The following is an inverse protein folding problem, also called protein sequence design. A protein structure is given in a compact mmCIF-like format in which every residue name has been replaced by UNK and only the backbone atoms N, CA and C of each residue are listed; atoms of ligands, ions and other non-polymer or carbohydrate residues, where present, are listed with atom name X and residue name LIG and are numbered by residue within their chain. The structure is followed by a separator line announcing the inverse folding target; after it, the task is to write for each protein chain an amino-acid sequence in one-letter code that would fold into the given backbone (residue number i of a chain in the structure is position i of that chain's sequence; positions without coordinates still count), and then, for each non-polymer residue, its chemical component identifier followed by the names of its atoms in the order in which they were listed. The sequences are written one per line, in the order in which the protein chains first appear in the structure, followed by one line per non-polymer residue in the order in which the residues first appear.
data_IF_595548090472
#
_entry.id   IF_595548090472
#
_cell.length_a   1.000
_cell.length_b   1.000
_cell.length_c   1.000
_cell.angle_alpha   90.00
_cell.angle_beta   90.00
_cell.angle_gamma   90.00
#
_symmetry.space_group_name_H-M   'P 1'
#
loop_
_entity.id
_entity.type
_entity.pdbx_description
1 polymer ?
#
# COMPACT_ATOMS: atom_id res chain seq x y z
N UNK A 1 -0.04 29.10 7.69
CA UNK A 1 0.24 27.48 7.88
C UNK A 1 -1.07 27.03 7.01
N UNK A 2 -1.02 27.31 5.55
CA UNK A 2 -2.31 26.56 4.62
C UNK A 2 -2.97 25.30 4.74
N UNK A 3 -4.21 25.25 4.72
CA UNK A 3 -5.01 23.77 4.48
C UNK A 3 -4.56 23.11 3.32
N UNK A 4 -4.29 21.93 3.59
CA UNK A 4 -4.04 20.91 2.27
C UNK A 4 -5.22 20.22 2.49
N UNK A 5 -5.77 20.11 1.05
CA UNK A 5 -7.03 19.63 0.43
C UNK A 5 -6.51 18.09 -0.22
N UNK A 6 -7.07 16.88 -0.29
CA UNK A 6 -7.35 15.98 -1.07
C UNK A 6 -8.44 16.03 -2.33
N UNK A 7 -8.55 17.04 -3.51
CA UNK A 7 -8.67 17.24 -4.28
C UNK A 7 -8.74 16.26 -5.71
N UNK A 8 -8.19 15.30 -5.54
CA UNK A 8 -8.90 13.99 -6.63
C UNK A 8 -8.08 12.66 -5.90
N UNK A 9 -8.84 11.73 -5.90
CA UNK A 9 -8.66 9.92 -6.05
C UNK A 9 -8.85 9.23 -6.96
N UNK A 10 -7.74 8.33 -7.61
CA UNK A 10 -7.64 7.34 -8.68
C UNK A 10 -7.12 5.91 -7.77
N UNK A 11 -7.99 4.78 -8.68
CA UNK A 11 -7.78 3.21 -8.23
C UNK A 11 -7.36 2.89 -9.05
N UNK A 12 -6.52 1.90 -9.30
CA UNK A 12 -6.48 0.56 -9.86
C UNK A 12 -6.71 -0.70 -8.91
N UNK A 13 -8.10 -1.02 -9.78
CA UNK A 13 -8.66 -2.26 -8.36
C UNK A 13 -7.25 -3.09 -8.28
N UNK A 14 -7.73 -3.73 -7.34
CA UNK A 14 -6.70 -4.29 -6.33
C UNK A 14 -6.88 -6.08 -6.70
N UNK A 15 -6.19 -6.61 -6.98
CA UNK A 15 -6.34 -8.00 -7.47
C UNK A 15 -4.39 -8.69 -7.97
N UNK A 16 -5.20 -10.00 -8.97
CA UNK A 16 -4.00 -10.06 -9.71
C UNK A 16 -4.33 -10.27 -10.88
N UNK A 17 -2.80 -9.76 -11.90
CA UNK A 17 -3.42 -9.22 -13.47
C UNK A 17 -2.15 -9.69 -14.26
N UNK A 18 -2.89 -10.33 -15.04
CA UNK A 18 -1.90 -10.51 -16.02
C UNK A 18 -1.40 -9.92 -17.25
N UNK A 19 -0.35 -9.74 -17.65
CA UNK A 19 -0.13 -8.76 -18.85
C UNK A 19 -0.45 -7.22 -18.62
N UNK A 20 -0.22 -7.05 -17.51
CA UNK A 20 -0.04 -5.39 -16.92
C UNK A 20 0.94 -5.50 -16.22
N UNK A 21 2.06 -4.28 -16.20
CA UNK A 21 2.83 -4.17 -15.23
C UNK A 21 2.41 -3.07 -13.87
N UNK A 22 3.28 -3.40 -12.56
CA UNK A 22 2.77 -2.63 -11.72
C UNK A 22 2.51 -1.35 -11.95
N UNK A 23 3.88 -0.69 -12.75
CA UNK A 23 3.80 0.55 -13.56
C UNK A 23 2.86 0.93 -14.02
N UNK A 24 2.32 0.49 -14.76
CA UNK A 24 1.20 0.45 -15.50
C UNK A 24 0.01 0.75 -14.64
N UNK A 25 -0.35 -0.17 -13.58
CA UNK A 25 -1.60 -0.02 -12.72
C UNK A 25 -1.54 1.16 -12.01
N UNK A 26 0.16 1.67 -11.64
CA UNK A 26 0.33 3.03 -11.14
C UNK A 26 -0.20 4.22 -11.84
N UNK A 27 0.40 4.50 -13.20
CA UNK A 27 -0.47 5.15 -14.22
C UNK A 27 -1.43 5.12 -14.51
N UNK A 28 -2.59 4.05 -14.40
CA UNK A 28 -3.98 3.91 -14.24
C UNK A 28 -4.45 4.94 -13.14
N UNK A 29 -3.66 4.64 -12.27
CA UNK A 29 -4.42 5.85 -10.77
C UNK A 29 -3.99 7.04 -11.05
N UNK A 30 -2.76 7.44 -11.46
CA UNK A 30 -2.36 8.71 -11.58
C UNK A 30 -3.76 9.61 -12.58
N UNK A 31 -3.71 8.77 -14.06
CA UNK A 31 -4.91 9.23 -15.13
C UNK A 31 -5.87 9.13 -14.13
N UNK A 32 -6.68 8.20 -13.29
CA UNK A 32 -8.15 8.28 -12.85
C UNK A 32 -7.91 9.36 -11.45
N UNK A 33 -7.00 9.53 -10.61
CA UNK A 33 -6.91 10.71 -10.11
C UNK A 33 -6.90 12.04 -10.76
N UNK A 34 -6.29 12.64 -11.91
CA UNK A 34 -6.33 13.32 -12.77
C UNK A 34 -7.66 13.68 -13.18
N UNK A 35 -8.12 12.64 -13.50
CA UNK A 35 -9.72 12.66 -14.03
C UNK A 35 -10.29 13.20 -13.08
N UNK A 36 -10.47 12.84 -11.93
CA UNK A 36 -11.34 12.97 -10.58
C UNK A 36 -11.23 14.41 -10.22
N UNK A 37 -9.97 15.05 -10.40
CA UNK A 37 -9.88 16.58 -9.82
C UNK A 37 -10.00 17.22 -10.65
N UNK A 38 -10.23 16.95 -12.20
CA UNK A 38 -10.51 18.08 -13.42
C UNK A 38 -9.10 18.20 -13.98
N UNK A 39 -8.09 18.11 -13.50
CA UNK A 39 -6.90 18.20 -13.80
C UNK A 39 -5.99 17.98 -14.70
N UNK A 40 -4.53 17.64 -15.42
CA UNK A 40 -3.74 17.50 -16.06
C UNK A 40 -2.81 17.06 -15.41
N UNK A 41 -1.79 16.26 -16.18
CA UNK A 41 -0.50 15.76 -16.04
C UNK A 41 0.30 17.40 -16.07
N UNK A 42 0.54 17.81 -16.58
CA UNK A 42 1.08 19.17 -17.06
C UNK A 42 0.35 20.23 -16.22
N UNK A 43 -0.27 19.82 -15.24
CA UNK A 43 -1.05 21.22 -14.29
C UNK A 43 0.26 20.87 -12.80
N UNK A 44 0.76 19.74 -12.93
CA UNK A 44 1.13 18.96 -11.57
C UNK A 44 2.18 19.77 -11.57
N UNK A 45 3.07 20.45 -10.02
CA UNK A 45 4.15 20.94 -9.60
C UNK A 45 5.19 19.79 -9.22
N UNK A 46 4.45 19.15 -8.84
CA UNK A 46 5.73 18.02 -8.14
C UNK A 46 4.86 16.59 -8.17
N UNK A 47 5.55 15.05 -8.33
CA UNK A 47 5.06 13.96 -7.57
C UNK A 47 5.76 13.42 -6.87
N UNK A 48 5.34 12.66 -6.07
CA UNK A 48 5.96 11.81 -5.06
C UNK A 48 5.45 10.45 -5.20
N UNK A 49 6.08 9.40 -5.16
CA UNK A 49 5.61 8.06 -5.54
C UNK A 49 6.67 6.76 -5.21
N UNK A 50 5.97 6.14 -4.82
CA UNK A 50 6.94 4.28 -4.53
C UNK A 50 6.30 3.22 -5.07
N UNK A 51 7.09 2.20 -5.17
CA UNK A 51 6.56 0.89 -5.26
C UNK A 51 7.94 0.25 -4.42
N UNK A 52 7.47 -1.31 -3.93
CA UNK A 52 8.71 -2.14 -3.53
C UNK A 52 9.33 -3.23 -4.49
N UNK A 53 8.53 -3.19 -5.29
CA UNK A 53 8.86 -4.26 -6.38
C UNK A 53 8.26 -4.07 -7.82
N UNK A 54 7.56 -3.19 -8.30
CA UNK A 54 7.04 -2.83 -9.34
C UNK A 54 8.16 -1.36 -10.15
N UNK A 55 9.02 -1.51 -9.32
CA UNK A 55 9.86 -0.13 -10.22
C UNK A 55 10.09 1.08 -9.43
N UNK A 56 10.56 1.72 -9.89
CA UNK A 56 10.60 3.32 -9.75
C UNK A 56 9.73 4.07 -10.16
N UNK A 57 9.12 4.98 -9.15
CA UNK A 57 7.97 5.55 -9.80
C UNK A 57 8.14 6.67 -10.77
N UNK A 58 9.04 7.43 -10.79
CA UNK A 58 10.05 8.29 -11.76
C UNK A 58 9.41 7.84 -12.99
N UNK A 59 9.93 6.80 -13.39
CA UNK A 59 9.72 6.31 -14.94
C UNK A 59 8.33 6.03 -15.04
N UNK A 60 7.45 6.38 -14.30
CA UNK A 60 5.99 6.74 -15.01
C UNK A 60 6.08 8.21 -15.84
N UNK A 61 6.90 9.26 -16.33
CA UNK A 61 7.45 9.77 -16.94
C UNK A 61 6.81 9.45 -18.61
N UNK A 62 7.50 8.25 -18.46
CA UNK A 62 7.29 7.82 -20.26
C UNK A 62 6.35 7.54 -20.31
N UNK A 63 4.96 7.10 -19.53
CA UNK A 63 3.84 6.96 -20.31
C UNK A 63 2.49 8.46 -19.55
N UNK A 64 3.08 9.29 -18.91
CA UNK A 64 2.77 10.46 -18.51
C UNK A 64 3.24 11.51 -19.73
N UNK A 65 3.89 11.84 -19.82
CA UNK A 65 5.10 12.95 -20.31
C UNK A 65 5.87 13.31 -19.74
N UNK A 66 6.66 14.09 -20.29
CA UNK A 66 7.87 14.81 -19.80
C UNK A 66 7.41 16.24 -19.64
N UNK A 67 7.18 17.00 -18.17
CA UNK A 67 6.74 18.49 -17.62
C UNK A 67 7.94 19.11 -17.12
N UNK A 68 8.37 18.28 -17.05
CA UNK A 68 9.85 19.29 -15.76
C UNK A 68 9.59 18.90 -14.44
N UNK A 69 7.98 18.59 -14.33
CA UNK A 69 8.12 18.35 -12.48
C UNK A 69 9.04 17.44 -12.24
N UNK A 70 9.42 17.81 -10.79
CA UNK A 70 10.12 17.40 -9.74
C UNK A 70 8.81 15.89 -9.25
N UNK A 71 9.88 14.73 -9.81
CA UNK A 71 9.01 13.48 -9.53
C UNK A 71 10.07 12.82 -8.50
N UNK A 72 9.67 12.41 -6.72
CA UNK A 72 10.58 12.22 -6.07
C UNK A 72 10.66 10.48 -5.88
N UNK A 73 11.31 9.74 -5.87
CA UNK A 73 10.80 8.07 -5.12
C UNK A 73 11.00 8.25 -3.80
N UNK A 74 10.08 7.48 -3.23
CA UNK A 74 9.86 7.52 -1.97
C UNK A 74 10.09 5.41 -1.79
N UNK A 75 10.71 5.30 -0.95
CA UNK A 75 10.97 3.94 -0.52
C UNK A 75 10.44 3.80 1.59
N UNK A 76 9.56 3.34 1.81
CA UNK A 76 9.39 2.74 3.04
C UNK A 76 8.22 1.73 3.22
N UNK A 77 8.84 0.47 2.57
CA UNK A 77 8.25 -0.46 2.44
C UNK A 77 6.87 -1.12 1.75
N UNK A 78 5.63 -1.39 3.22
CA UNK A 78 4.57 -1.29 2.67
C UNK A 78 3.84 0.24 2.69
N UNK A 79 4.41 1.05 3.41
CA UNK A 79 4.24 2.58 4.53
C UNK A 79 4.73 3.09 3.20
N UNK A 80 4.92 2.79 1.73
CA UNK A 80 5.65 3.54 0.79
C UNK A 80 4.59 4.70 0.40
N UNK A 81 3.30 4.28 0.41
CA UNK A 81 2.34 4.54 -0.53
C UNK A 81 2.28 6.49 0.59
N UNK A 82 1.41 6.04 2.13
CA UNK A 82 1.32 6.66 2.87
C UNK A 82 2.31 7.73 3.08
N UNK A 83 3.62 7.33 2.96
CA UNK A 83 4.82 7.96 3.23
C UNK A 83 4.89 9.18 2.09
N UNK A 84 4.55 8.68 0.51
CA UNK A 84 4.19 9.92 -0.58
C UNK A 84 3.42 10.70 0.01
N UNK A 85 2.17 10.37 0.15
CA UNK A 85 1.35 10.83 0.51
C UNK A 85 1.63 12.48 1.87
N UNK A 86 2.54 11.94 2.63
CA UNK A 86 3.01 12.30 3.60
C UNK A 86 3.81 13.53 3.20
N UNK A 87 4.56 13.04 2.14
CA UNK A 87 5.61 14.07 1.77
C UNK A 87 5.06 15.08 0.92
N UNK A 88 4.12 14.27 -0.09
CA UNK A 88 3.04 15.72 -0.84
C UNK A 88 2.64 16.73 0.25
N UNK A 89 1.86 16.49 1.60
CA UNK A 89 1.53 16.66 2.08
C UNK A 89 2.07 17.95 2.56
N UNK A 90 3.21 17.87 3.24
CA UNK A 90 4.37 18.78 3.40
C UNK A 90 4.98 19.64 2.74
N UNK A 91 4.96 19.41 1.59
CA UNK A 91 5.37 19.98 0.55
C UNK A 91 4.64 21.07 -0.04
N UNK A 92 3.44 21.06 0.24
CA UNK A 92 2.27 22.01 0.29
C UNK A 92 2.38 22.80 1.23
N UNK A 93 2.45 22.55 2.65
CA UNK A 93 2.11 23.40 4.19
C UNK A 93 3.36 23.96 4.20
N UNK A 94 4.76 23.24 3.94
CA UNK A 94 5.77 24.05 3.89
C UNK A 94 5.65 25.63 2.82
N UNK A 95 4.44 25.91 1.65
CA UNK A 95 4.37 26.73 0.54
C UNK A 95 5.74 26.29 -0.56
N UNK A 96 6.24 25.33 -0.59
CA UNK A 96 7.34 25.00 -1.74
C UNK A 96 6.35 24.88 -2.82
N UNK A 97 5.17 24.43 -2.59
CA UNK A 97 4.18 24.03 -4.08
C UNK A 97 2.96 24.45 -3.82
N UNK A 98 2.02 24.04 -4.54
CA UNK A 98 0.51 24.72 -4.33
C UNK A 98 -0.11 23.18 -4.86
N UNK A 99 0.35 22.43 -5.83
CA UNK A 99 -0.20 21.39 -6.11
C UNK A 99 0.53 20.14 -6.78
N UNK A 100 0.08 19.22 -6.49
CA UNK A 100 0.94 18.03 -6.53
C UNK A 100 -0.33 16.70 -6.50
N UNK A 101 1.24 15.79 -6.90
CA UNK A 101 -0.01 14.11 -6.42
C UNK A 101 1.01 13.24 -5.92
N UNK A 102 0.99 12.22 -5.22
CA UNK A 102 1.29 11.08 -4.88
C UNK A 102 0.65 9.65 -5.10
N UNK A 103 1.63 8.77 -5.35
CA UNK A 103 1.70 7.41 -5.96
C UNK A 103 2.17 6.17 -4.90
N UNK A 104 1.41 5.26 -5.08
CA UNK A 104 1.79 4.16 -4.05
C UNK A 104 1.17 3.34 -5.07
N UNK A 105 2.03 2.37 -5.49
CA UNK A 105 1.87 1.18 -6.44
C UNK A 105 2.42 -0.46 -6.12
N UNK A 106 2.10 -1.59 -6.46
CA UNK A 106 3.23 -2.64 -6.62
C UNK A 106 2.71 -3.62 -7.13
N UNK A 107 3.17 -4.71 -7.43
CA UNK A 107 3.26 -6.33 -7.97
C UNK A 107 3.96 -7.20 -7.62
N UNK A 108 3.96 -7.73 -6.72
CA UNK A 108 4.69 -8.76 -6.06
C UNK A 108 4.10 -10.49 -6.92
N UNK A 109 5.04 -10.88 -6.26
CA UNK A 109 5.19 -12.51 -6.92
C UNK A 109 4.24 -13.21 -5.33
N UNK A 110 3.69 -14.56 -5.31
CA UNK A 110 2.79 -15.29 -4.65
C UNK A 110 3.84 -15.61 -3.69
N UNK A 111 3.13 -15.58 -2.48
CA UNK A 111 4.31 -16.51 -1.17
C UNK A 111 4.04 -15.11 -0.12
N UNK A 112 4.99 -15.20 1.02
CA UNK A 112 5.34 -14.27 1.64
C UNK A 112 6.93 -13.78 1.31
N UNK A 113 6.73 -12.24 1.86
CA UNK A 113 7.89 -11.31 1.50
C UNK A 113 9.12 -12.34 2.21
N UNK A 114 9.98 -12.14 1.31
CA UNK A 114 11.54 -12.52 2.12
C UNK A 114 12.27 -11.91 2.16
N UNK A 115 12.61 -10.66 3.11
CA UNK A 115 13.49 -9.41 2.96
C UNK A 115 14.93 -10.09 2.74
N UNK A 116 15.67 -8.93 1.93
CA UNK A 116 17.03 -8.86 1.74
C UNK A 116 17.68 -9.33 2.88
N UNK A 117 18.90 -10.45 3.02
CA UNK A 117 19.47 -10.36 4.71
C UNK A 117 20.27 -9.29 4.90
N UNK A 118 20.67 -8.68 3.38
CA UNK A 118 21.38 -7.60 3.54
C UNK A 118 20.71 -6.27 4.73
N UNK A 119 19.45 -6.14 4.23
CA UNK A 119 18.75 -5.17 5.06
C UNK A 119 18.27 -5.61 6.63
N UNK A 120 18.26 -6.54 7.00
CA UNK A 120 17.77 -6.91 8.04
C UNK A 120 19.17 -7.92 9.12
N UNK A 121 20.27 -8.10 8.29
CA UNK A 121 21.38 -8.67 9.34
C UNK A 121 20.89 -10.47 9.07
N UNK A 122 21.80 -11.16 9.02
CA UNK A 122 21.98 -12.25 8.35
C UNK A 122 22.12 -13.28 9.73
N UNK A 123 22.25 -13.02 10.69
CA UNK A 123 21.68 -13.61 12.04
C UNK A 123 20.25 -13.70 12.15
N UNK A 124 19.43 -12.56 11.81
CA UNK A 124 18.03 -12.76 11.92
C UNK A 124 18.02 -13.38 10.81
N UNK A 125 18.09 -13.42 9.64
CA UNK A 125 17.69 -14.60 8.51
C UNK A 125 17.92 -16.28 8.73
N UNK A 126 19.34 -16.04 9.69
CA UNK A 126 19.72 -17.24 9.80
C UNK A 126 18.60 -18.12 10.98
N UNK A 127 18.02 -17.20 12.14
CA UNK A 127 16.99 -17.32 12.75
C UNK A 127 15.56 -18.34 12.37
N UNK A 128 15.33 -17.65 11.56
CA UNK A 128 14.20 -18.23 10.66
C UNK A 128 12.92 -16.81 11.11
N UNK A 129 13.44 -15.58 11.36
CA UNK A 129 12.59 -14.56 11.58
C UNK A 129 12.41 -13.42 10.75
N UNK A 130 13.22 -13.92 9.23
CA UNK A 130 13.18 -13.19 8.38
C UNK A 130 11.66 -13.09 7.63
N UNK A 131 10.81 -14.03 7.57
CA UNK A 131 9.64 -14.16 7.10
C UNK A 131 8.94 -13.16 7.64
N UNK A 132 7.36 -12.20 6.79
CA UNK A 132 6.86 -11.42 7.72
C UNK A 132 5.72 -12.08 8.58
N UNK A 133 5.61 -13.25 8.28
CA UNK A 133 4.28 -13.53 9.14
C UNK A 133 4.85 -14.45 9.87
N UNK A 134 6.16 -14.48 10.01
CA UNK A 134 6.79 -14.84 11.58
C UNK A 134 6.83 -13.39 12.41
N UNK A 135 7.67 -12.59 11.92
CA UNK A 135 8.06 -11.22 12.55
C UNK A 135 6.50 -10.42 12.59
N UNK A 136 5.43 -10.97 12.18
CA UNK A 136 3.77 -9.81 12.76
C UNK A 136 3.39 -11.53 13.64
N UNK A 137 3.48 -12.70 13.52
CA UNK A 137 3.16 -13.33 14.61
C UNK A 137 3.43 -13.36 16.03
N UNK A 138 5.16 -13.21 16.21
CA UNK A 138 5.71 -13.00 16.81
C UNK A 138 5.33 -11.16 17.57
N UNK A 139 5.07 -10.39 17.13
CA UNK A 139 4.37 -8.74 17.69
C UNK A 139 3.19 -8.88 18.26
N UNK A 140 2.30 -10.25 17.69
CA UNK A 140 0.82 -10.05 18.08
C UNK A 140 0.73 -10.61 19.38
N UNK A 141 2.13 -12.24 19.36
CA UNK A 141 1.78 -12.32 20.26
C UNK A 141 2.29 -12.04 21.91
N UNK A 142 2.88 -11.41 21.28
CA UNK A 142 3.80 -10.01 22.65
C UNK A 142 2.50 -9.60 23.01
N UNK A 143 2.09 -8.80 21.85
CA UNK A 143 0.74 -8.17 22.00
C UNK A 143 -0.19 -8.68 23.04
N UNK A 144 -0.73 -9.70 22.67
CA UNK A 144 -1.79 -10.27 23.38
C UNK A 144 -1.44 -10.52 24.65
N UNK A 145 -0.05 -10.51 24.78
CA UNK A 145 0.61 -11.12 26.36
C UNK A 145 0.22 -9.92 27.32
N UNK A 146 0.79 -8.59 26.59
CA UNK A 146 1.23 -7.67 27.80
C UNK A 146 -0.54 -6.57 27.79
N UNK A 147 -0.98 -6.55 26.44
CA UNK A 147 -2.29 -6.08 26.66
C UNK A 147 -4.17 -6.81 27.30
N UNK A 148 -3.50 -8.23 27.10
CA UNK A 148 -4.53 -9.40 27.36
C UNK A 148 -5.93 -9.17 26.15
N UNK A 149 -4.84 -8.87 24.81
CA UNK A 149 -6.29 -9.45 23.80
C UNK A 149 -6.11 -10.78 23.46
N UNK A 150 -7.37 -11.26 23.10
CA UNK A 150 -8.22 -12.23 22.78
C UNK A 150 -7.31 -12.68 21.41
N UNK A 151 -7.49 -14.09 21.13
CA UNK A 151 -7.70 -14.63 19.35
C UNK A 151 -8.86 -14.08 18.69
N UNK A 152 -10.52 -14.03 19.64
CA UNK A 152 -11.50 -13.57 18.90
C UNK A 152 -11.63 -11.86 18.48
N UNK A 153 -10.65 -11.05 19.24
CA UNK A 153 -10.46 -10.07 19.18
C UNK A 153 -9.81 -9.70 17.61
N UNK A 154 -8.55 -10.59 17.45
CA UNK A 154 -7.76 -10.91 16.02
C UNK A 154 -9.14 -11.21 14.77
N UNK A 155 -9.80 -12.20 15.28
CA UNK A 155 -10.65 -12.64 14.43
C UNK A 155 -11.84 -11.13 14.31
N UNK A 156 -12.60 -10.86 15.24
CA UNK A 156 -12.99 -9.89 14.67
C UNK A 156 -12.33 -8.94 14.05
N UNK A 157 -11.26 -8.60 13.95
CA UNK A 157 -10.67 -7.26 13.29
C UNK A 157 -10.55 -8.00 11.29
N UNK A 158 -10.36 -8.79 11.39
CA UNK A 158 -10.34 -9.51 10.24
C UNK A 158 -11.98 -9.97 9.38
N UNK A 159 -12.70 -10.41 10.37
CA UNK A 159 -14.25 -10.30 9.55
C UNK A 159 -14.83 -8.70 9.51
N UNK A 160 -14.50 -7.72 10.07
CA UNK A 160 -14.70 -6.25 9.64
C UNK A 160 -13.81 -6.37 8.14
N UNK A 161 -12.53 -6.03 8.16
CA UNK A 161 -11.81 -6.34 7.37
C UNK A 161 -12.27 -7.00 5.66
N UNK A 162 -13.05 -7.99 6.10
CA UNK A 162 -13.50 -8.81 4.74
C UNK A 162 -14.87 -7.90 4.21
N UNK A 163 -16.15 -8.03 5.78
CA UNK A 163 -16.84 -7.39 5.44
C UNK A 163 -17.13 -5.83 4.85
N UNK A 164 -16.00 -4.83 5.02
CA UNK A 164 -15.95 -3.80 4.39
C UNK A 164 -15.28 -4.29 2.90
N UNK A 165 -14.52 -5.03 3.19
CA UNK A 165 -14.08 -5.20 1.58
C UNK A 165 -14.93 -5.88 0.52
N UNK A 166 -16.07 -6.15 1.00
CA UNK A 166 -17.05 -6.94 0.18
C UNK A 166 -18.06 -5.10 -0.32
N UNK A 167 -17.80 -4.04 0.88
CA UNK A 167 -18.39 -3.21 0.11
C UNK A 167 -17.42 -2.05 -1.00
N UNK A 168 -16.75 -2.18 -1.08
CA UNK A 168 -15.84 -1.54 -2.10
C UNK A 168 -15.60 -2.69 -3.75
N UNK A 169 -16.03 -1.89 -4.46
CA UNK A 169 -16.12 -2.97 -5.84
C UNK A 169 -14.17 -2.84 -5.91
N UNK A 170 -13.26 -1.66 -5.84
CA UNK A 170 -11.83 -1.79 -6.08
C UNK A 170 -10.91 -2.60 -5.21
N UNK A 171 -11.73 -3.45 -3.85
CA UNK A 171 -11.05 -4.31 -3.49
C UNK A 171 -11.12 -5.64 -3.99
N UNK A 172 -9.81 -6.47 -3.65
CA UNK A 172 -9.53 -7.92 -4.31
C UNK A 172 -10.02 -8.87 -3.63
N UNK A 173 -10.04 -8.86 -2.14
CA UNK A 173 -11.39 -9.67 -1.18
C UNK A 173 -12.63 -9.32 -1.06
N UNK A 174 -13.74 -9.24 -2.08
CA UNK A 174 -14.93 -9.20 -2.01
C UNK A 174 -15.99 -9.69 -1.33
N UNK A 175 -15.61 -11.21 -0.78
CA UNK A 175 -16.65 -12.02 -0.16
C UNK A 175 -16.59 -12.12 1.78
N UNK A 176 -17.48 -11.62 1.70
CA UNK A 176 -17.34 -11.51 3.45
C UNK A 176 -17.01 -12.92 4.05
N UNK A 177 -16.41 -12.90 5.15
CA UNK A 177 -16.05 -14.54 5.81
C UNK A 177 -16.59 -14.52 7.29
N UNK A 178 -17.23 -15.38 7.35
CA UNK A 178 -17.58 -15.63 8.94
C UNK A 178 -16.34 -15.86 10.02
N UNK A 179 -16.69 -15.52 11.50
CA UNK A 179 -15.56 -15.95 12.63
C UNK A 179 -15.03 -17.21 12.17
N UNK A 180 -15.89 -18.30 12.17
CA UNK A 180 -15.49 -19.54 12.50
C UNK A 180 -14.31 -20.19 10.47
N UNK A 181 -14.75 -19.23 9.58
CA UNK A 181 -13.95 -19.18 8.35
C UNK A 181 -12.39 -18.73 8.63
N UNK A 182 -12.54 -17.45 9.32
CA UNK A 182 -11.25 -17.18 9.38
C UNK A 182 -10.58 -18.12 10.76
N UNK A 183 -11.00 -18.67 11.64
CA UNK A 183 -10.03 -18.69 13.03
C UNK A 183 -10.04 -20.21 12.35
N UNK A 184 -10.64 -20.92 11.27
CA UNK A 184 -10.46 -22.78 10.99
C UNK A 184 -9.74 -22.55 9.93
N UNK A 185 -8.88 -21.47 9.63
CA UNK A 185 -8.24 -21.40 8.46
C UNK A 185 -7.04 -22.03 8.51
N UNK A 186 -5.68 -22.07 7.56
CA UNK A 186 -4.86 -22.95 7.79
C UNK A 186 -3.90 -21.78 9.13
N UNK A 187 -3.29 -22.08 10.24
CA UNK A 187 -2.08 -21.36 10.89
C UNK A 187 -0.93 -21.20 10.05
N UNK A 188 -0.36 -20.13 10.06
CA UNK A 188 0.56 -19.76 9.48
C UNK A 188 1.78 -19.10 10.63
N UNK A 189 0.98 -18.51 11.58
CA UNK A 189 2.13 -17.85 12.44
C UNK A 189 1.40 -17.71 13.78
N UNK A 190 1.20 -18.76 14.84
CA UNK A 190 0.93 -18.00 15.83
C UNK A 190 0.83 -16.70 16.78
N UNK A 191 -0.63 -16.21 16.33
CA UNK A 191 -1.44 -16.42 17.12
C UNK A 191 -2.36 -16.10 15.86
N UNK A 192 -1.61 -15.80 14.62
CA UNK A 192 -2.31 -15.51 12.92
C UNK A 192 -2.34 -16.44 12.28
N UNK A 193 -3.89 -17.32 11.84
CA UNK A 193 -3.95 -17.49 10.65
C UNK A 193 -3.94 -16.97 9.15
N UNK A 194 -4.34 -18.00 8.32
CA UNK A 194 -3.97 -17.43 6.91
C UNK A 194 -5.02 -16.15 6.50
N UNK A 195 -6.12 -16.21 7.14
CA UNK A 195 -6.85 -14.97 7.13
C UNK A 195 -6.78 -14.00 7.47
N UNK A 196 -6.05 -14.06 8.42
CA UNK A 196 -5.41 -13.10 9.24
C UNK A 196 -4.38 -11.91 9.02
N UNK A 197 -3.96 -12.78 7.69
CA UNK A 197 -2.71 -11.63 7.06
C UNK A 197 -3.18 -11.40 5.61
N UNK A 198 -2.40 -10.11 5.21
CA UNK A 198 -2.47 -9.78 3.89
C UNK A 198 -2.59 -10.43 2.83
N UNK A 199 -3.14 -10.26 2.06
CA UNK A 199 -3.03 -10.95 0.56
C UNK A 199 -1.96 -10.32 -0.16
N UNK A 200 -1.21 -10.88 -1.24
CA UNK A 200 0.15 -10.36 -1.98
C UNK A 200 -1.12 -9.70 -3.21
N UNK A 201 -1.52 -8.96 -3.30
CA UNK A 201 -2.41 -8.20 -4.24
C UNK A 201 -1.21 -7.29 -5.11
N UNK A 202 -1.93 -7.16 -6.21
CA UNK A 202 -1.39 -5.95 -7.53
C UNK A 202 -2.17 -4.69 -6.73
N UNK A 203 -1.80 -3.40 -7.59
CA UNK A 203 -2.75 -2.57 -7.89
C UNK A 203 -1.84 -1.19 -7.69
N UNK A 204 -2.96 -0.08 -7.33
CA UNK A 204 -1.77 1.50 -7.46
C UNK A 204 -3.36 2.33 -6.93
N UNK A 205 -2.79 3.44 -5.97
CA UNK A 205 -3.59 4.38 -6.08
C UNK A 205 -2.69 5.84 -5.80
N UNK A 206 -3.69 6.70 -6.15
CA UNK A 206 -2.97 8.40 -6.32
C UNK A 206 -4.45 9.10 -5.62
N UNK A 207 -3.04 10.07 -4.62
CA UNK A 207 -4.08 11.22 -4.88
C UNK A 207 -3.42 12.31 -4.88
N UNK A 208 -4.09 13.21 -5.59
CA UNK A 208 -4.09 14.57 -5.65
C UNK A 208 -4.27 16.00 -4.83
N UNK A 209 -3.43 16.74 -4.39
CA UNK A 209 -3.62 17.69 -3.18
C UNK A 209 -2.78 18.81 -3.98
N UNK A 210 -3.72 19.57 -3.23
CA UNK A 210 -3.09 21.37 -3.39
C UNK A 210 -3.75 21.97 -1.98
N UNK A 211 -3.48 23.24 -1.90
CA UNK A 211 -3.11 24.57 -0.61
C UNK A 211 -4.85 24.64 -0.90
#
# INVERSE_FOLDING_TARGET
MGEVAIIGIGMHEFGRHEGISGMEQGVVAVRRALADSGLTWQDMQFAFGGSRSAGAADLMVSKLGLTGLQFINVANGCATGGSALFSAWNSIESGMFDLGIAVGFDKHERGAFRPSTAEIGEWYGRSGLALTTQFFGMKINRYMHEFGITRSTLVRVAEKAYRNGSLNPMAWRREPLSADQIEGSAMLSYPLTQYMFCSPGEGGVAIVVAS
#
